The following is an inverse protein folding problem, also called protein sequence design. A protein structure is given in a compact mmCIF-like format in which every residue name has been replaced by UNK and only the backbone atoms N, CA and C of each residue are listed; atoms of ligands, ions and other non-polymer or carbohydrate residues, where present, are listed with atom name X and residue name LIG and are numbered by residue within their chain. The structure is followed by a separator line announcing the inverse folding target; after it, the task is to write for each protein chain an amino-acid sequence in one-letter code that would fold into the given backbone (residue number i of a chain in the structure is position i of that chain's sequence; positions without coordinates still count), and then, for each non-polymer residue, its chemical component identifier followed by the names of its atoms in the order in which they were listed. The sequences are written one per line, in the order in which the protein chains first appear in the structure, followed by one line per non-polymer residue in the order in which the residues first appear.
data_IF_117334639113
#
_entry.id   IF_117334639113
#
_cell.length_a   1.000
_cell.length_b   1.000
_cell.length_c   1.000
_cell.angle_alpha   90.00
_cell.angle_beta   90.00
_cell.angle_gamma   90.00
#
_symmetry.space_group_name_H-M   'P 1'
#
loop_
_entity.id
_entity.type
_entity.pdbx_description
1 polymer ?
#
# COMPACT_ATOMS: atom_id res chain seq x y z
N UNK A 1 15.07 2.26 -9.99
CA UNK A 1 15.26 1.01 -10.22
C UNK A 1 15.52 0.11 -9.33
N UNK A 2 14.53 -0.81 -9.21
CA UNK A 2 14.79 -1.97 -8.24
C UNK A 2 15.61 -2.66 -8.77
N UNK A 3 16.59 -3.13 -8.44
CA UNK A 3 17.77 -4.47 -9.04
C UNK A 3 17.11 -5.33 -8.74
N UNK A 4 17.31 -6.85 -9.76
CA UNK A 4 17.60 -7.62 -9.59
C UNK A 4 18.70 -7.97 -8.82
N UNK A 5 18.43 -9.39 -8.08
CA UNK A 5 19.88 -9.57 -7.22
C UNK A 5 19.93 -11.11 -8.21
N UNK A 6 21.41 -11.88 -8.69
CA UNK A 6 22.03 -12.94 -8.75
C UNK A 6 22.18 -13.80 -7.85
N UNK A 7 21.18 -15.35 -7.35
CA UNK A 7 21.51 -15.89 -6.40
C UNK A 7 22.27 -17.47 -7.22
N UNK A 8 23.33 -18.16 -6.71
CA UNK A 8 23.48 -19.16 -7.69
C UNK A 8 23.21 -20.60 -6.12
N UNK A 9 22.22 -21.29 -6.85
CA UNK A 9 21.73 -22.52 -6.09
C UNK A 9 22.73 -23.83 -5.21
N UNK A 10 22.73 -23.50 -4.14
CA UNK A 10 24.06 -24.76 -3.66
C UNK A 10 23.17 -25.78 -3.19
N UNK A 11 24.33 -27.00 -3.47
CA UNK A 11 23.75 -28.53 -2.78
C UNK A 11 22.80 -28.20 -2.30
N UNK A 12 21.37 -29.34 -1.97
CA UNK A 12 20.44 -29.41 -0.83
C UNK A 12 19.44 -28.24 -1.15
N UNK A 13 19.65 -26.90 -1.74
CA UNK A 13 18.58 -25.74 -1.91
C UNK A 13 17.44 -25.79 -2.30
N UNK A 14 16.01 -25.46 -2.17
CA UNK A 14 15.19 -25.44 -2.85
C UNK A 14 14.51 -23.82 -3.18
N UNK A 15 13.40 -23.71 -4.01
CA UNK A 15 12.97 -22.41 -3.86
C UNK A 15 12.29 -21.83 -2.84
N UNK A 16 11.98 -22.52 -2.14
CA UNK A 16 11.25 -21.79 -0.93
C UNK A 16 12.55 -21.64 0.41
N UNK A 17 13.52 -22.41 0.39
CA UNK A 17 14.41 -22.12 1.45
C UNK A 17 15.50 -21.32 0.71
N UNK A 18 15.43 -20.84 -0.55
CA UNK A 18 16.22 -19.54 -1.22
C UNK A 18 15.53 -18.41 -1.18
N UNK A 19 13.96 -18.71 -0.77
CA UNK A 19 13.38 -17.34 -1.10
C UNK A 19 13.01 -16.94 0.53
N UNK A 20 13.81 -17.48 1.90
CA UNK A 20 13.71 -17.18 3.18
C UNK A 20 14.35 -16.23 2.91
N UNK A 21 16.03 -16.21 2.67
CA UNK A 21 17.34 -15.27 2.86
C UNK A 21 16.97 -13.85 1.56
N UNK A 22 15.63 -13.95 1.12
CA UNK A 22 14.97 -12.49 0.61
C UNK A 22 13.48 -12.12 0.90
N UNK A 23 14.04 -11.05 2.01
CA UNK A 23 12.48 -10.54 2.73
C UNK A 23 11.93 -10.01 1.22
N UNK A 24 10.35 -10.68 1.80
CA UNK A 24 9.54 -9.98 0.69
C UNK A 24 9.34 -10.79 -0.58
N UNK A 25 10.18 -11.68 -1.06
CA UNK A 25 10.30 -12.38 -2.36
C UNK A 25 9.74 -14.02 -1.97
N UNK A 26 8.63 -14.34 -2.69
CA UNK A 26 8.02 -15.77 -2.88
C UNK A 26 8.89 -16.63 -3.56
N UNK A 27 8.94 -17.95 -3.21
CA UNK A 27 9.28 -19.16 -4.45
C UNK A 27 8.52 -18.83 -5.62
N UNK A 28 7.36 -18.82 -5.83
CA UNK A 28 6.32 -18.39 -6.85
C UNK A 28 7.42 -17.67 -7.69
N UNK A 29 7.81 -16.31 -7.05
CA UNK A 29 8.16 -15.24 -7.86
C UNK A 29 9.37 -15.23 -8.30
N UNK A 30 10.41 -16.42 -7.70
CA UNK A 30 11.15 -16.60 -7.98
C UNK A 30 11.23 -17.55 -9.45
N UNK A 31 10.38 -18.84 -9.05
CA UNK A 31 10.15 -19.23 -10.37
C UNK A 31 9.87 -18.84 -11.67
N UNK A 32 8.70 -17.72 -11.52
CA UNK A 32 8.07 -17.07 -12.62
C UNK A 32 9.49 -16.13 -13.23
N UNK A 33 10.24 -15.51 -12.39
CA UNK A 33 11.34 -14.83 -12.83
C UNK A 33 12.01 -14.82 -13.76
N UNK A 34 12.33 -16.95 -12.97
CA UNK A 34 13.26 -17.53 -13.84
C UNK A 34 12.73 -18.66 -14.75
N UNK A 35 11.45 -18.37 -15.18
CA UNK A 35 10.45 -19.41 -15.99
C UNK A 35 10.73 -21.03 -15.69
N UNK A 36 10.76 -20.99 -14.24
CA UNK A 36 10.72 -22.43 -13.87
C UNK A 36 9.42 -22.94 -13.85
N UNK A 37 9.10 -24.28 -14.70
CA UNK A 37 7.80 -25.05 -14.66
C UNK A 37 7.85 -25.49 -13.47
N UNK A 38 6.22 -25.87 -13.21
CA UNK A 38 6.24 -27.20 -11.97
C UNK A 38 7.12 -28.57 -13.03
N UNK A 39 7.76 -29.30 -12.02
CA UNK A 39 7.80 -29.55 -10.38
C UNK A 39 8.62 -28.39 -9.65
N UNK A 40 8.43 -27.49 -10.52
CA UNK A 40 9.79 -26.11 -9.76
C UNK A 40 10.80 -26.83 -9.30
N UNK A 41 11.63 -27.41 -10.18
CA UNK A 41 12.71 -28.19 -9.63
C UNK A 41 14.03 -27.21 -10.08
N UNK A 42 15.10 -26.79 -9.22
CA UNK A 42 16.05 -26.04 -9.48
C UNK A 42 17.41 -27.22 -9.18
N UNK A 43 18.33 -26.28 -9.72
CA UNK A 43 19.84 -27.62 -9.89
C UNK A 43 21.26 -27.18 -9.10
N UNK A 44 21.82 -27.61 -7.83
CA UNK A 44 23.64 -26.92 -7.65
C UNK A 44 23.72 -26.39 -9.16
N UNK A 45 24.40 -24.94 -8.58
CA UNK A 45 25.05 -24.58 -9.57
C UNK A 45 23.92 -23.16 -10.58
N UNK A 46 22.87 -23.63 -10.91
CA UNK A 46 21.57 -22.78 -11.58
C UNK A 46 21.79 -21.00 -10.65
N UNK A 47 22.33 -20.13 -11.49
CA UNK A 47 22.02 -18.60 -11.40
C UNK A 47 20.49 -18.30 -11.53
N UNK A 48 19.99 -17.73 -10.45
CA UNK A 48 18.39 -17.55 -10.36
C UNK A 48 18.67 -16.01 -10.01
N UNK A 49 18.04 -15.50 -11.20
CA UNK A 49 17.43 -14.10 -11.01
C UNK A 49 16.65 -14.29 -9.82
N UNK A 50 16.51 -13.35 -8.26
CA UNK A 50 15.92 -12.89 -7.64
C UNK A 50 15.49 -11.35 -8.50
N UNK A 51 14.13 -11.95 -8.38
CA UNK A 51 13.51 -10.50 -8.63
C UNK A 51 13.17 -9.67 -7.43
N UNK A 52 13.65 -8.27 -7.62
CA UNK A 52 13.92 -6.99 -6.59
C UNK A 52 12.14 -7.23 -6.00
N UNK A 53 12.13 -6.55 -4.71
CA UNK A 53 11.05 -6.03 -4.37
C UNK A 53 10.32 -5.05 -5.17
N UNK A 54 9.78 -5.50 -6.21
CA UNK A 54 8.50 -5.57 -6.61
C UNK A 54 7.55 -4.70 -5.41
N UNK A 55 7.20 -4.24 -4.51
CA UNK A 55 6.29 -4.22 -3.52
C UNK A 55 5.02 -3.63 -4.56
N UNK A 56 4.20 -5.38 -3.74
CA UNK A 56 3.00 -5.28 -4.97
C UNK A 56 2.48 -3.70 -4.98
N UNK A 57 2.39 -2.87 -6.09
CA UNK A 57 2.03 -1.82 -5.74
C UNK A 57 1.01 -1.45 -4.64
N UNK A 58 1.06 -0.55 -3.55
CA UNK A 58 0.44 -1.35 -2.07
C UNK A 58 -0.82 -0.74 -2.90
N UNK A 59 -1.77 -1.76 -2.59
CA UNK A 59 -3.10 -1.49 -3.09
C UNK A 59 -4.09 -0.49 -2.31
N UNK A 60 -3.33 0.28 -1.71
CA UNK A 60 -3.72 1.60 -0.43
C UNK A 60 -2.78 2.45 -0.99
N UNK A 61 -3.05 3.58 -1.39
CA UNK A 61 -2.55 4.67 -1.41
C UNK A 61 -1.68 5.38 0.01
N UNK A 62 -0.44 5.50 0.32
CA UNK A 62 0.38 6.02 0.65
C UNK A 62 -0.08 7.34 1.32
N UNK A 63 0.31 7.48 2.71
CA UNK A 63 0.29 8.69 2.91
C UNK A 63 0.60 9.62 2.37
N UNK A 64 0.35 11.08 2.18
CA UNK A 64 0.66 11.86 1.15
C UNK A 64 1.57 13.03 2.11
N UNK A 65 1.29 13.10 3.65
CA UNK A 65 1.82 13.89 4.57
C UNK A 65 0.57 14.69 4.72
N UNK A 66 0.95 15.12 6.25
CA UNK A 66 -0.43 15.90 6.51
C UNK A 66 -0.91 16.97 6.22
N UNK A 67 0.32 17.94 5.80
CA UNK A 67 0.56 19.19 5.36
C UNK A 67 -0.34 19.36 3.75
N UNK A 68 -0.21 18.08 3.05
CA UNK A 68 -0.57 17.81 1.48
C UNK A 68 -2.32 18.47 2.14
N UNK A 69 -3.48 18.00 2.76
CA UNK A 69 -4.82 18.57 3.25
C UNK A 69 -4.29 19.27 3.60
N UNK A 70 -4.61 20.47 2.73
CA UNK A 70 -4.91 22.26 3.35
C UNK A 70 -5.99 22.95 2.08
N UNK A 71 -6.30 23.89 2.47
CA UNK A 71 -7.42 24.47 1.53
C UNK A 71 -6.54 24.63 0.17
N UNK A 72 -7.32 24.23 -1.19
CA UNK A 72 -6.87 24.57 -2.22
C UNK A 72 -6.04 23.39 -3.11
N UNK A 73 -5.57 22.69 -2.13
CA UNK A 73 -5.16 21.48 -2.71
C UNK A 73 -6.25 20.60 -3.65
N UNK A 74 -5.69 20.44 -4.91
CA UNK A 74 -6.79 19.69 -6.08
C UNK A 74 -6.22 18.58 -6.09
N UNK A 75 -6.35 17.58 -5.79
CA UNK A 75 -6.16 16.21 -6.07
C UNK A 75 -7.05 14.82 -6.26
N UNK A 76 -7.12 14.05 -6.89
CA UNK A 76 -7.67 12.67 -7.26
C UNK A 76 -7.27 11.68 -6.10
N UNK A 77 -6.36 12.22 -5.18
CA UNK A 77 -6.03 11.24 -3.85
C UNK A 77 -7.37 11.51 -2.99
N UNK A 78 -7.58 12.91 -3.08
CA UNK A 78 -9.28 13.67 -2.01
C UNK A 78 -10.19 12.64 -2.58
N UNK A 79 -10.47 12.81 -3.65
CA UNK A 79 -11.97 11.65 -4.06
C UNK A 79 -11.51 10.78 -3.89
N UNK A 80 -10.67 9.85 -4.04
CA UNK A 80 -10.34 8.34 -3.37
C UNK A 80 -10.83 8.52 -1.94
N UNK A 81 -9.86 9.09 -1.05
CA UNK A 81 -10.23 9.38 0.66
C UNK A 81 -11.56 9.24 0.90
N UNK A 82 -12.13 10.27 0.23
CA UNK A 82 -13.63 10.88 0.21
C UNK A 82 -14.09 9.94 0.14
N UNK A 83 -14.35 8.80 -0.83
CA UNK A 83 -15.16 7.90 -1.21
C UNK A 83 -15.02 7.24 -0.42
N UNK A 84 -14.30 6.51 0.34
CA UNK A 84 -13.42 5.70 1.51
C UNK A 84 -13.91 6.16 2.84
N UNK A 85 -14.39 7.35 2.68
CA UNK A 85 -14.78 7.53 3.96
C UNK A 85 -16.66 7.45 3.87
N UNK A 86 -17.28 7.78 2.62
CA UNK A 86 -18.23 7.39 2.56
C UNK A 86 -18.71 5.76 3.06
N UNK A 87 -17.75 4.85 2.16
CA UNK A 87 -18.14 3.41 3.05
C UNK A 87 -18.19 3.45 4.36
N UNK A 88 -17.17 4.07 5.01
CA UNK A 88 -16.95 3.81 6.56
C UNK A 88 -18.15 4.63 7.06
N UNK A 89 -19.06 5.38 5.74
CA UNK A 89 -20.26 6.14 6.75
C UNK A 89 -19.53 7.17 7.49
N UNK A 90 -18.86 7.78 7.16
CA UNK A 90 -18.18 8.95 7.87
C UNK A 90 -18.79 10.49 6.95
N UNK A 91 -19.30 10.37 6.01
CA UNK A 91 -19.63 11.41 4.96
C UNK A 91 -20.61 12.65 5.38
N UNK A 92 -19.84 13.97 5.32
CA UNK A 92 -20.59 14.91 5.52
C UNK A 92 -20.70 15.54 4.10
N UNK A 93 -20.75 14.73 2.79
CA UNK A 93 -20.79 15.96 1.47
C UNK A 93 -22.38 15.72 1.58
N UNK A 94 -22.74 16.68 0.76
CA UNK A 94 -24.10 16.94 0.07
C UNK A 94 -24.01 15.96 -1.22
N UNK A 95 -23.42 16.20 -2.08
CA UNK A 95 -23.22 15.63 -3.01
C UNK A 95 -22.44 13.98 -3.35
N UNK A 96 -21.54 14.61 -2.81
CA UNK A 96 -20.39 13.26 -3.07
C UNK A 96 -18.55 13.99 -2.76
N UNK A 97 -18.18 13.16 -2.48
CA UNK A 97 -16.37 13.87 -2.91
C UNK A 97 -15.98 14.50 -4.20
N UNK A 98 -15.25 15.21 -3.97
CA UNK A 98 -14.63 16.06 -5.21
C UNK A 98 -12.75 15.72 -4.90
N UNK A 99 -12.04 16.46 -5.44
CA UNK A 99 -10.80 16.54 -5.79
C UNK A 99 -10.16 17.46 -5.04
N UNK A 100 -11.04 18.84 -4.76
CA UNK A 100 -10.94 20.00 -3.90
C UNK A 100 -10.76 19.55 -2.45
N UNK A 101 -9.92 19.48 -1.46
CA UNK A 101 -9.91 19.38 -0.21
C UNK A 101 -10.57 20.68 0.35
N UNK A 102 -11.60 20.41 1.01
CA UNK A 102 -12.89 21.50 0.78
C UNK A 102 -13.00 20.63 2.57
N UNK A 103 -13.86 21.98 3.69
CA UNK A 103 -14.30 21.71 4.57
C UNK A 103 -15.38 19.93 4.81
N UNK A 104 -15.98 20.22 3.76
CA UNK A 104 -16.61 18.96 3.94
C UNK A 104 -15.73 17.36 4.31
N UNK A 105 -14.70 17.67 3.20
CA UNK A 105 -13.44 16.23 3.65
C UNK A 105 -13.00 16.55 5.48
N UNK A 106 -12.68 17.58 5.49
CA UNK A 106 -12.43 18.00 7.07
C UNK A 106 -13.20 16.82 8.48
N UNK A 107 -14.60 17.67 7.76
CA UNK A 107 -15.59 16.96 8.79
C UNK A 107 -15.62 15.63 8.88
N UNK A 108 -15.15 14.98 7.29
CA UNK A 108 -15.49 13.57 7.15
C UNK A 108 -14.52 12.88 7.74
N UNK A 109 -13.12 13.45 7.99
CA UNK A 109 -12.31 12.56 8.42
C UNK A 109 -11.91 12.61 9.53
N UNK A 110 -12.36 13.92 10.35
CA UNK A 110 -12.74 13.95 12.03
C UNK A 110 -13.47 13.26 12.11
N UNK A 111 -14.86 12.55 11.66
CA UNK A 111 -15.95 11.71 12.22
C UNK A 111 -15.18 10.24 12.22
N UNK A 112 -14.33 10.09 10.99
CA UNK A 112 -13.24 8.91 10.84
C UNK A 112 -12.56 8.66 11.90
N UNK A 113 -12.11 9.70 12.28
CA UNK A 113 -10.76 9.66 13.56
C UNK A 113 -11.51 9.44 14.79
N UNK A 114 -12.52 9.67 14.93
CA UNK A 114 -13.41 10.00 16.02
C UNK A 114 -13.80 8.24 16.41
N UNK A 115 -14.70 7.94 14.85
CA UNK A 115 -15.07 6.00 14.89
C UNK A 115 -13.70 5.34 15.32
N UNK A 116 -12.62 5.90 14.92
CA UNK A 116 -11.47 5.54 15.37
C UNK A 116 -10.58 5.33 16.43
N UNK A 117 -11.85 5.84 17.68
CA UNK A 117 -10.99 6.26 18.96
C UNK A 117 -10.42 7.81 19.42
N UNK A 118 -10.21 8.45 18.24
CA UNK A 118 -9.48 9.71 18.59
C UNK A 118 -10.16 11.02 19.01
N UNK A 119 -9.49 12.05 19.74
CA UNK A 119 -10.35 12.57 20.33
C UNK A 119 -9.26 13.87 20.57
N UNK A 120 -10.65 15.39 20.72
CA UNK A 120 -9.24 16.16 20.69
C UNK A 120 -8.82 16.82 19.86
N UNK A 121 -7.18 17.04 19.65
CA UNK A 121 -6.09 17.42 18.75
C UNK A 121 -6.27 16.15 17.65
N UNK A 122 -5.89 15.29 18.18
CA UNK A 122 -5.91 13.77 17.34
C UNK A 122 -7.60 13.75 16.41
N UNK A 123 -8.03 14.23 16.49
CA UNK A 123 -9.76 14.02 15.60
C UNK A 123 -9.78 15.30 15.10
N UNK A 124 -8.83 16.28 14.52
CA UNK A 124 -9.08 17.89 14.24
C UNK A 124 -9.74 17.60 12.57
N UNK A 125 -9.82 16.26 12.12
CA UNK A 125 -10.02 16.24 10.80
C UNK A 125 -8.86 16.55 9.80
N UNK A 126 -7.68 16.52 9.94
CA UNK A 126 -6.21 16.84 9.53
C UNK A 126 -5.99 14.96 9.12
N UNK A 127 -5.93 14.21 8.28
CA UNK A 127 -5.33 12.90 7.71
C UNK A 127 -3.65 13.29 8.49
N UNK A 128 -3.69 12.23 9.48
CA UNK A 128 -2.30 11.40 9.91
C UNK A 128 -2.28 9.83 9.68
N UNK A 129 -0.77 9.45 9.71
CA UNK A 129 -0.36 8.19 9.01
C UNK A 129 -1.38 7.32 9.60
N UNK A 130 -1.56 7.23 11.19
CA UNK A 130 -2.17 6.36 11.70
C UNK A 130 -3.24 6.03 11.28
N UNK A 131 -4.45 7.45 11.27
CA UNK A 131 -5.78 6.98 10.50
C UNK A 131 -5.77 6.65 9.28
N UNK A 132 -4.77 7.73 8.22
CA UNK A 132 -4.83 6.75 7.12
C UNK A 132 -4.38 5.58 6.79
N UNK A 133 -3.54 5.12 7.48
CA UNK A 133 -3.58 3.49 7.00
C UNK A 133 -4.58 2.76 7.47
N UNK A 134 -5.08 2.60 8.63
CA UNK A 134 -6.96 2.42 9.04
C UNK A 134 -7.38 2.77 8.11
N UNK A 135 -8.01 4.14 7.25
CA UNK A 135 -8.85 4.15 6.20
C UNK A 135 -8.63 2.95 4.66
N UNK A 136 -7.58 2.89 4.64
CA UNK A 136 -7.18 1.71 3.47
C UNK A 136 -7.70 2.00 2.15
N UNK A 137 -7.40 3.71 2.53
CA UNK A 137 -7.31 4.43 0.97
C UNK A 137 -7.53 3.95 -0.73
N UNK A 138 -7.95 2.87 -1.52
CA UNK A 138 -7.38 2.13 -2.42
C UNK A 138 -7.00 2.86 -3.24
N UNK A 139 -5.36 2.79 -3.80
CA UNK A 139 -5.09 3.31 -5.22
C UNK A 139 -6.43 2.85 -6.56
N UNK A 140 -6.18 3.97 -7.49
CA UNK A 140 -7.19 3.54 -8.59
C UNK A 140 -6.49 2.38 -9.48
#
# INVERSE_FOLDING_TARGET
SGGSTTHTVRAGETLSGIATAYPGVTWQQIAQANRIPAPYTIRPGQRLTIPAQRSAPASREPFPGASFFRVGTDSPIITRMGRRLVEEGCSHYRVGPGPRWSDADRRSYSAWQRKLGFTGADADGIPGRTSWDRLRVPRG
#
